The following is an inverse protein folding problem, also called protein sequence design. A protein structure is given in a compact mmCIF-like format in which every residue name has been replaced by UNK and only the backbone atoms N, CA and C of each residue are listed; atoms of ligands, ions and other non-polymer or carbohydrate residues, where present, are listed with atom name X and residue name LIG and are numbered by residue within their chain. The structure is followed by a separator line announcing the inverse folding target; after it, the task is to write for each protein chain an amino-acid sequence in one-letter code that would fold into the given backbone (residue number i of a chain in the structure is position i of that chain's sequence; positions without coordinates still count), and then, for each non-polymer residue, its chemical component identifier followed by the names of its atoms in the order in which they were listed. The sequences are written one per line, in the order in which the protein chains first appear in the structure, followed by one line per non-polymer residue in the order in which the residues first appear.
data_IF_725354559606
#
_entry.id   IF_725354559606
#
_cell.length_a   1.000
_cell.length_b   1.000
_cell.length_c   1.000
_cell.angle_alpha   90.00
_cell.angle_beta   90.00
_cell.angle_gamma   90.00
#
_symmetry.space_group_name_H-M   'P 1'
#
loop_
_entity.id
_entity.type
_entity.pdbx_description
1 polymer ?
#
# COMPACT_ATOMS: atom_id res chain seq x y z
N UNK A 1 10.46 22.89 3.82
CA UNK A 1 9.12 23.47 3.69
C UNK A 1 8.61 22.88 2.68
N UNK A 2 7.33 22.23 2.51
CA UNK A 2 7.06 21.47 1.46
C UNK A 2 5.49 22.42 1.23
N UNK A 3 5.09 22.58 -0.17
CA UNK A 3 4.12 23.51 -0.66
C UNK A 3 2.82 22.78 -0.26
N UNK A 4 2.08 23.37 -0.04
CA UNK A 4 0.78 22.74 -0.20
C UNK A 4 0.10 21.86 -1.15
N UNK A 5 0.46 21.88 -2.56
CA UNK A 5 0.37 21.08 -3.93
C UNK A 5 1.19 19.70 -3.40
N UNK A 6 2.73 19.71 -2.92
CA UNK A 6 3.01 18.63 -2.90
C UNK A 6 2.48 17.82 -1.29
N UNK A 7 2.26 18.43 -0.09
CA UNK A 7 1.43 17.98 0.64
C UNK A 7 0.16 17.06 0.57
N UNK A 8 -0.58 17.86 -0.20
CA UNK A 8 -1.80 17.32 -0.99
C UNK A 8 -1.31 15.49 -1.80
N UNK A 9 -0.22 15.97 -2.90
CA UNK A 9 0.10 14.84 -3.85
C UNK A 9 0.62 13.45 -2.41
N UNK A 10 1.47 13.80 -1.40
CA UNK A 10 2.01 13.37 -0.48
C UNK A 10 0.71 12.24 0.04
N UNK A 11 -0.33 12.87 0.47
CA UNK A 11 -1.24 12.39 1.20
C UNK A 11 -2.09 11.90 0.43
N UNK A 12 -2.26 11.82 -0.81
CA UNK A 12 -3.27 11.42 -1.60
C UNK A 12 -2.79 9.75 -1.85
N UNK A 13 -1.06 9.99 -2.44
CA UNK A 13 -0.36 8.78 -2.77
C UNK A 13 -0.56 7.51 -1.14
N UNK A 14 -0.33 8.02 -0.26
CA UNK A 14 -0.83 7.04 0.95
C UNK A 14 -1.75 6.66 0.93
N UNK A 15 -3.09 7.74 0.86
CA UNK A 15 -4.19 6.63 0.93
C UNK A 15 -4.43 5.83 -0.41
N UNK A 16 -4.49 6.14 -1.37
CA UNK A 16 -4.80 5.21 -2.67
C UNK A 16 -3.71 4.00 -2.27
N UNK A 17 -2.94 3.51 -1.90
CA UNK A 17 -1.79 2.40 -1.57
C UNK A 17 -1.67 2.05 -0.64
N UNK A 18 -2.29 2.66 0.85
CA UNK A 18 -2.87 2.08 1.49
C UNK A 18 -4.12 1.52 0.91
N UNK A 19 -4.88 1.53 0.38
CA UNK A 19 -6.32 1.43 -0.06
C UNK A 19 -5.87 -0.15 -0.68
N UNK A 20 -5.15 -0.07 -1.85
CA UNK A 20 -4.50 -1.24 -2.66
C UNK A 20 -3.90 -2.21 -1.98
N UNK A 21 -3.09 -1.64 -1.16
CA UNK A 21 -2.59 -2.84 0.05
C UNK A 21 -3.51 -3.99 0.61
N UNK A 22 -4.05 -2.93 1.31
CA UNK A 22 -5.09 -3.50 1.82
C UNK A 22 -5.94 -4.73 0.94
N UNK A 23 -6.81 -4.53 -0.34
CA UNK A 23 -7.40 -5.24 -1.10
C UNK A 23 -6.43 -6.39 -1.58
N UNK A 24 -4.82 -6.21 -1.93
CA UNK A 24 -3.98 -7.28 -1.86
C UNK A 24 -4.08 -8.11 -0.92
N UNK A 25 -3.81 -7.81 0.39
CA UNK A 25 -3.73 -8.69 1.44
C UNK A 25 -4.97 -9.53 1.64
N UNK A 26 -5.75 -8.80 1.71
CA UNK A 26 -7.06 -9.21 1.79
C UNK A 26 -7.13 -11.05 0.14
N UNK A 27 -6.82 -10.23 -0.77
CA UNK A 27 -7.11 -11.15 -1.41
C UNK A 27 -6.00 -12.28 -1.39
N UNK A 28 -4.58 -11.85 -1.40
CA UNK A 28 -3.91 -13.36 -0.54
C UNK A 28 -4.42 -13.90 0.07
N UNK A 29 -4.77 -14.01 1.12
CA UNK A 29 -5.66 -14.49 2.30
C UNK A 29 -6.53 -15.49 1.75
N UNK A 30 -7.64 -14.48 1.27
CA UNK A 30 -8.50 -15.64 -0.10
C UNK A 30 -8.15 -17.17 -1.14
N UNK A 31 -6.73 -16.34 -1.63
CA UNK A 31 -5.98 -17.49 -2.26
C UNK A 31 -5.41 -18.65 -1.58
N UNK A 32 -4.80 -18.50 -0.62
CA UNK A 32 -4.59 -19.34 0.72
C UNK A 32 -5.52 -20.16 0.68
N UNK A 33 -6.55 -19.66 1.43
CA UNK A 33 -7.72 -20.48 1.40
C UNK A 33 -8.49 -21.30 0.95
N UNK A 34 -7.86 -21.37 -0.72
CA UNK A 34 -8.34 -22.08 -1.99
C UNK A 34 -7.43 -22.92 -2.62
N UNK A 35 -6.23 -22.87 -1.63
CA UNK A 35 -5.22 -23.57 -2.02
C UNK A 35 -4.11 -23.25 -3.73
N UNK A 36 -4.01 -21.98 -3.69
CA UNK A 36 -3.29 -20.99 -4.61
C UNK A 36 -2.16 -20.59 -4.15
N UNK A 37 -1.39 -21.63 -3.50
CA UNK A 37 -0.55 -20.56 -2.85
C UNK A 37 0.67 -19.67 -3.64
N UNK A 38 0.63 -20.36 -4.84
CA UNK A 38 1.38 -18.94 -5.92
C UNK A 38 0.36 -17.86 -5.97
N UNK A 39 -0.46 -18.08 -6.57
CA UNK A 39 -1.25 -16.48 -6.17
C UNK A 39 -1.58 -15.49 -5.15
N UNK A 40 -1.44 -16.42 -3.98
CA UNK A 40 -1.36 -15.87 -2.64
C UNK A 40 0.08 -14.88 -3.04
N UNK A 41 1.40 -15.87 -2.42
CA UNK A 41 2.69 -15.39 -2.63
C UNK A 41 2.66 -14.20 -3.33
N UNK A 42 2.33 -14.24 -4.70
CA UNK A 42 2.48 -12.54 -5.68
C UNK A 42 1.35 -11.62 -5.31
N UNK A 43 0.28 -12.11 -5.11
CA UNK A 43 -0.55 -10.96 -4.22
C UNK A 43 0.06 -10.22 -2.71
N UNK A 44 0.66 -11.30 -2.03
CA UNK A 44 1.05 -10.77 -0.93
C UNK A 44 2.27 -9.83 -0.97
N UNK A 45 3.45 -10.32 -1.61
CA UNK A 45 4.29 -9.40 -1.89
C UNK A 45 3.68 -7.78 -3.12
N UNK A 46 2.88 -8.13 -3.77
CA UNK A 46 2.54 -6.65 -4.34
C UNK A 46 1.48 -5.69 -3.34
N UNK A 47 1.22 -6.72 -2.21
CA UNK A 47 0.07 -5.89 -1.58
C UNK A 47 1.80 -5.15 -0.30
N UNK A 48 2.33 -5.65 -0.18
CA UNK A 48 3.69 -5.66 0.65
C UNK A 48 4.35 -4.01 0.18
N UNK A 49 4.49 -4.20 -1.20
CA UNK A 49 5.58 -2.91 -1.97
C UNK A 49 4.51 -1.70 -1.78
N UNK A 50 3.10 -2.08 -2.25
CA UNK A 50 2.34 -0.19 -1.94
C UNK A 50 2.17 -0.09 -0.92
N UNK A 51 2.25 -1.21 0.63
CA UNK A 51 2.64 -1.01 1.74
C UNK A 51 3.41 0.01 2.00
N UNK A 52 4.73 -0.07 1.87
CA UNK A 52 6.20 0.01 1.59
C UNK A 52 5.87 1.69 0.95
N UNK A 53 5.69 1.87 0.08
CA UNK A 53 5.20 3.28 -0.96
C UNK A 53 4.59 4.05 0.14
N UNK A 54 3.30 3.43 0.50
CA UNK A 54 2.30 4.04 1.76
C UNK A 54 3.12 4.82 2.85
N UNK A 55 3.67 4.00 3.68
CA UNK A 55 4.16 4.36 4.71
C UNK A 55 5.03 5.37 4.45
N UNK A 56 5.88 5.12 3.47
CA UNK A 56 7.05 6.47 3.14
C UNK A 56 6.38 7.79 2.94
N UNK A 57 5.47 7.65 1.81
CA UNK A 57 4.45 8.68 1.77
C UNK A 57 4.04 9.06 2.95
N UNK A 58 3.32 8.67 4.19
CA UNK A 58 3.41 9.08 5.45
C UNK A 58 4.06 9.52 6.33
N UNK A 59 5.21 8.52 6.21
CA UNK A 59 6.44 9.74 7.44
C UNK A 59 6.60 11.03 6.86
N UNK A 60 6.81 11.09 5.15
CA UNK A 60 7.09 12.43 4.69
C UNK A 60 6.18 13.39 4.44
N UNK A 61 4.81 12.61 5.19
CA UNK A 61 3.58 14.15 5.55
C UNK A 61 4.15 14.87 6.72
N UNK A 62 4.37 13.38 7.64
CA UNK A 62 4.14 13.64 9.35
C UNK A 62 5.73 14.61 9.70
N UNK A 63 6.70 14.59 8.66
CA UNK A 63 7.81 15.41 8.66
C UNK A 63 8.25 16.68 8.18
N UNK A 64 6.70 16.82 7.33
CA UNK A 64 6.69 18.13 6.49
C UNK A 64 6.10 19.75 7.06
#
# INVERSE_FOLDING_TARGET
MLTTHRLIQLHNLADDLSARARVCLRGAANLERIGNARGAQYQRAKGLRYQAIAETAAHRLEAA
#
